data_IF_463342382998
#
_entry.id   IF_463342382998
#
_cell.length_a   1.000
_cell.length_b   1.000
_cell.length_c   1.000
_cell.angle_alpha   90.00
_cell.angle_beta   90.00
_cell.angle_gamma   90.00
#
_symmetry.space_group_name_H-M   'P 1'
#
loop_
_entity.id
_entity.type
_entity.pdbx_description
1 polymer ?
#
# COMPACT_ATOMS: atom_id res chain seq x y z
N UNK A 1 4.39 -24.24 12.83
CA UNK A 1 3.68 -22.34 12.96
C UNK A 1 3.81 -22.19 11.23
N UNK A 2 2.39 -22.21 10.71
CA UNK A 2 2.06 -21.74 9.52
C UNK A 2 2.49 -20.45 9.20
N UNK A 3 3.33 -20.65 7.59
CA UNK A 3 4.12 -19.16 7.25
C UNK A 3 2.99 -18.27 6.54
N UNK A 4 1.83 -18.39 6.61
CA UNK A 4 0.54 -17.86 6.05
C UNK A 4 0.58 -16.53 6.90
N UNK A 5 0.66 -15.51 6.36
CA UNK A 5 0.25 -14.15 7.20
C UNK A 5 -0.71 -13.53 6.32
N UNK A 6 -1.83 -12.59 7.01
CA UNK A 6 -2.68 -11.51 6.12
C UNK A 6 -2.67 -10.38 6.18
N UNK A 7 -2.34 -9.70 5.44
CA UNK A 7 -2.53 -7.74 5.75
C UNK A 7 -4.48 -7.89 5.20
N UNK A 8 -4.73 -7.31 6.77
CA UNK A 8 -6.01 -6.22 6.69
C UNK A 8 -5.24 -4.72 6.11
N UNK A 9 -5.88 -4.44 5.18
CA UNK A 9 -5.77 -2.90 4.64
C UNK A 9 -7.58 -2.55 4.70
N UNK A 10 -7.34 -1.20 5.36
CA UNK A 10 -8.04 0.00 5.50
C UNK A 10 -8.36 1.31 4.61
N UNK A 11 -8.80 1.74 4.01
CA UNK A 11 -9.26 2.75 3.23
C UNK A 11 -9.75 3.92 4.13
N UNK A 12 -9.59 4.84 4.26
CA UNK A 12 -10.98 5.77 4.92
C UNK A 12 -10.98 7.21 5.54
N UNK A 13 -11.51 8.36 5.99
CA UNK A 13 -11.17 9.46 5.85
C UNK A 13 -10.35 9.84 7.14
N UNK A 14 -9.57 10.05 7.41
CA UNK A 14 -8.41 10.81 8.40
C UNK A 14 -9.31 11.42 9.54
N UNK A 15 -10.31 12.05 9.62
CA UNK A 15 -11.33 13.00 10.20
C UNK A 15 -12.38 12.63 10.36
N UNK A 16 -12.30 11.12 10.08
CA UNK A 16 -13.65 9.71 10.38
C UNK A 16 -13.61 9.92 12.09
N UNK A 17 -15.29 9.42 12.43
CA UNK A 17 -14.94 8.84 14.12
C UNK A 17 -15.42 8.10 14.27
N UNK A 18 -15.18 7.24 15.10
CA UNK A 18 -15.85 6.22 15.99
C UNK A 18 -16.29 6.75 17.29
N UNK A 19 -17.37 7.26 16.98
CA UNK A 19 -18.33 7.46 18.64
C UNK A 19 -16.93 8.82 18.95
N UNK A 20 -16.40 9.25 20.20
CA UNK A 20 -15.67 10.03 20.70
C UNK A 20 -14.60 10.44 20.23
N UNK A 21 -14.40 9.40 19.31
CA UNK A 21 -12.34 9.38 18.93
C UNK A 21 -12.43 9.59 17.88
N UNK A 22 -11.66 9.61 17.15
CA UNK A 22 -11.00 9.23 15.62
C UNK A 22 -10.70 7.82 15.76
N UNK A 23 -11.86 7.62 14.33
CA UNK A 23 -11.47 6.13 13.52
C UNK A 23 -10.13 5.06 13.22
N UNK A 24 -9.12 6.24 13.17
CA UNK A 24 -7.86 6.02 13.38
C UNK A 24 -7.21 5.34 14.41
N UNK A 25 -7.38 6.56 15.41
CA UNK A 25 -6.92 5.93 16.28
C UNK A 25 -7.72 5.23 16.97
N UNK A 26 -8.80 4.77 17.46
CA UNK A 26 -9.60 3.32 17.75
C UNK A 26 -9.40 2.63 17.15
N UNK A 27 -9.43 2.38 15.92
CA UNK A 27 -8.52 1.04 15.17
C UNK A 27 -7.14 0.59 15.43
N UNK A 28 -6.29 1.47 15.97
CA UNK A 28 -5.03 1.10 16.47
C UNK A 28 -4.63 1.26 17.40
N UNK A 29 -5.73 1.46 18.63
CA UNK A 29 -6.00 1.11 19.81
C UNK A 29 -6.64 -0.56 19.88
N UNK A 30 -7.06 -1.11 18.79
CA UNK A 30 -7.96 -1.60 18.79
C UNK A 30 -6.56 -3.28 18.26
N UNK A 31 -5.64 -2.62 17.60
CA UNK A 31 -4.80 -3.63 17.29
C UNK A 31 -3.96 -3.50 18.12
N UNK A 32 -3.92 -2.87 18.57
CA UNK A 32 -2.65 -3.06 19.97
C UNK A 32 -3.44 -3.98 21.22
N UNK A 33 -4.66 -3.66 21.69
CA UNK A 33 -5.35 -4.81 22.85
C UNK A 33 -4.97 -5.99 22.04
N UNK A 34 -5.51 -6.01 20.82
CA UNK A 34 -5.55 -7.17 19.87
C UNK A 34 -4.21 -7.80 19.77
N UNK A 35 -2.91 -7.42 20.21
CA UNK A 35 -1.94 -7.74 19.91
C UNK A 35 -0.88 -7.99 18.58
N UNK A 36 -1.54 -7.13 17.54
CA UNK A 36 -1.30 -7.52 16.10
C UNK A 36 0.19 -7.06 16.18
N UNK A 37 0.52 -8.13 15.29
CA UNK A 37 2.05 -7.89 14.88
C UNK A 37 2.78 -6.52 14.96
N UNK A 38 2.22 -6.55 13.40
CA UNK A 38 2.74 -5.04 12.61
C UNK A 38 1.34 -4.74 12.49
N UNK A 39 1.65 -3.41 12.16
CA UNK A 39 0.26 -2.09 12.12
C UNK A 39 1.10 -1.18 11.40
N UNK A 40 0.59 -0.47 10.15
CA UNK A 40 1.00 0.56 10.17
C UNK A 40 0.18 1.96 9.38
N UNK A 41 -0.18 2.82 9.61
CA UNK A 41 -0.85 4.27 9.28
C UNK A 41 -0.05 4.95 8.63
N UNK A 42 -0.64 5.14 7.33
CA UNK A 42 -0.18 5.92 6.10
C UNK A 42 -0.96 6.77 5.80
N UNK A 43 -0.57 8.43 5.85
CA UNK A 43 -1.22 9.36 5.40
C UNK A 43 -1.50 9.27 3.73
N UNK A 44 -2.17 9.33 2.87
CA UNK A 44 -2.63 10.09 1.65
C UNK A 44 -2.50 11.26 1.38
N UNK A 45 -2.52 11.63 -0.24
CA UNK A 45 -2.34 12.88 -0.80
C UNK A 45 -3.63 13.23 -1.59
N UNK A 46 -4.67 11.88 -2.07
CA UNK A 46 -5.98 12.47 -3.13
C UNK A 46 -6.65 11.20 -2.57
N UNK A 47 -7.99 11.12 -2.42
CA UNK A 47 -8.81 9.82 -2.66
C UNK A 47 -9.95 10.62 -2.95
N UNK A 48 -11.04 9.03 -4.31
CA UNK A 48 -12.26 9.27 -3.66
C UNK A 48 -13.14 8.01 -3.34
N UNK A 49 -13.99 7.92 -2.18
CA UNK A 49 -14.46 6.51 -2.03
C UNK A 49 -16.16 6.24 -2.76
N UNK A 50 -16.30 5.66 -1.81
CA UNK A 50 -17.84 5.33 -2.28
C UNK A 50 -19.13 5.83 -2.09
N UNK A 51 -18.95 7.49 -1.74
CA UNK A 51 -18.96 8.51 -2.40
C UNK A 51 -19.42 9.45 -2.23
N UNK A 52 -18.08 9.24 -3.73
CA UNK A 52 -17.32 9.98 -5.23
C UNK A 52 -16.93 11.44 -4.34
N UNK A 53 -16.87 11.30 -3.05
CA UNK A 53 -16.36 12.56 -2.51
C UNK A 53 -14.66 12.60 -2.81
N UNK A 54 -14.36 13.78 -3.21
CA UNK A 54 -12.87 13.74 -3.55
C UNK A 54 -12.19 14.20 -2.53
N UNK A 55 -11.12 13.86 -2.08
CA UNK A 55 -10.37 14.14 -0.61
C UNK A 55 -8.70 14.73 -1.50
N UNK A 56 -8.07 15.48 -0.94
CA UNK A 56 -7.20 16.06 -1.14
C UNK A 56 -5.95 16.88 -0.10
N UNK A 57 -4.77 16.87 -0.32
CA UNK A 57 -4.25 17.63 0.82
C UNK A 57 -3.54 19.25 -0.05
N UNK A 58 -4.49 19.79 -0.79
CA UNK A 58 -4.23 20.90 -1.66
C UNK A 58 -4.71 22.36 -1.31
N UNK A 59 -5.11 22.06 0.21
CA UNK A 59 -5.76 23.17 0.75
C UNK A 59 -4.91 23.66 2.35
N UNK A 60 -4.03 24.65 1.99
CA UNK A 60 -3.95 25.45 3.38
C UNK A 60 -5.27 25.92 4.43
N UNK A 61 -6.17 25.26 4.24
CA UNK A 61 -7.34 25.11 4.85
C UNK A 61 -6.91 24.41 5.92
N UNK A 62 -7.89 24.32 7.40
CA UNK A 62 -8.25 23.61 8.12
C UNK A 62 -9.22 22.45 7.94
N UNK A 63 -9.63 22.63 6.94
CA UNK A 63 -10.52 21.53 6.24
C UNK A 63 -10.34 20.39 5.74
N UNK A 64 -9.21 20.55 5.64
CA UNK A 64 -8.48 18.84 5.49
C UNK A 64 -8.94 17.82 5.80
N UNK A 65 -9.20 16.81 4.94
CA UNK A 65 -9.68 15.96 5.43
C UNK A 65 -9.74 14.28 4.86
N UNK A 66 -7.89 13.78 4.34
CA UNK A 66 -7.37 13.29 3.48
C UNK A 66 -7.41 12.00 3.41
N UNK A 67 -6.90 11.38 2.62
CA UNK A 67 -7.30 9.46 2.88
C UNK A 67 -6.52 9.08 3.65
N UNK A 68 -6.60 7.87 4.61
CA UNK A 68 -5.70 7.18 5.36
C UNK A 68 -5.74 5.90 4.76
N UNK A 69 -4.25 5.28 4.85
CA UNK A 69 -4.44 3.70 4.54
C UNK A 69 -3.96 2.98 6.15
N UNK A 70 -4.45 1.90 6.41
CA UNK A 70 -3.93 1.58 7.48
C UNK A 70 -3.96 -0.23 7.64
N UNK A 71 -2.91 -0.72 7.38
CA UNK A 71 -2.58 -1.83 7.59
C UNK A 71 -1.98 -2.74 8.47
N UNK A 72 -2.51 -4.25 8.96
CA UNK A 72 -2.06 -5.01 9.55
C UNK A 72 -2.20 -6.09 9.67
N UNK A 73 -0.61 -6.55 9.62
CA UNK A 73 -0.41 -7.68 9.45
C UNK A 73 0.02 -8.59 10.70
N UNK A 74 -0.71 -9.86 10.50
CA UNK A 74 -0.37 -11.49 11.59
C UNK A 74 -1.11 -12.14 10.73
N UNK A 75 -1.27 -13.50 11.14
CA UNK A 75 -1.61 -14.67 11.23
C UNK A 75 -3.10 -14.43 10.77
N UNK A 76 -3.88 -15.61 9.63
CA UNK A 76 -4.96 -15.30 9.78
C UNK A 76 -5.88 -15.40 10.76
N UNK A 77 -5.98 -16.48 11.75
CA UNK A 77 -6.59 -16.54 12.95
C UNK A 77 -6.72 -15.31 13.75
N UNK A 78 -6.08 -14.07 13.94
CA UNK A 78 -5.76 -13.23 14.52
C UNK A 78 -6.59 -12.09 13.85
N UNK A 79 -6.12 -12.07 12.44
CA UNK A 79 -7.23 -10.82 11.44
C UNK A 79 -8.28 -11.06 10.80
N UNK A 80 -8.33 -12.46 10.75
CA UNK A 80 -10.24 -13.06 10.93
C UNK A 80 -10.89 -12.65 12.48
N UNK A 81 -10.09 -12.79 13.41
CA UNK A 81 -10.94 -12.80 14.96
C UNK A 81 -10.71 -10.95 15.26
N UNK A 82 -10.42 -10.17 14.54
CA UNK A 82 -10.36 -8.46 14.27
C UNK A 82 -11.33 -7.90 13.13
N UNK A 83 -11.67 -8.19 12.71
CA UNK A 83 -12.66 -8.02 10.78
C UNK A 83 -13.42 -7.62 11.25
N UNK A 84 -14.98 -7.94 12.16
CA UNK A 84 -15.73 -6.99 11.88
C UNK A 84 -15.86 -6.13 13.09
N UNK A 85 -14.92 -6.39 14.32
CA UNK A 85 -14.73 -4.95 15.19
C UNK A 85 -14.01 -3.92 14.05
N UNK A 86 -12.97 -4.42 13.50
CA UNK A 86 -12.61 -2.61 12.49
C UNK A 86 -13.35 -2.39 11.50
N UNK A 87 -14.36 -3.23 10.82
CA UNK A 87 -15.65 -3.08 9.69
C UNK A 87 -16.52 -1.63 10.79
N UNK A 88 -16.84 -1.82 11.95
CA UNK A 88 -17.64 -1.20 12.41
C UNK A 88 -16.93 -0.18 13.61
N UNK A 89 -15.67 0.18 13.76
CA UNK A 89 -14.67 1.47 13.73
C UNK A 89 -14.88 2.33 12.72
N UNK A 90 -14.63 1.87 11.49
CA UNK A 90 -14.59 2.66 10.37
C UNK A 90 -15.88 3.48 10.18
N UNK A 91 -16.98 2.73 10.08
CA UNK A 91 -18.00 3.05 9.66
C UNK A 91 -18.29 3.88 8.04
N UNK A 92 -17.33 3.89 7.26
CA UNK A 92 -17.26 4.68 5.94
C UNK A 92 -15.87 4.54 5.70
N UNK A 93 -15.78 3.53 4.43
CA UNK A 93 -14.76 3.44 3.70
C UNK A 93 -14.27 1.54 3.17
N UNK A 94 -13.24 1.64 2.79
CA UNK A 94 -13.35 -0.06 2.79
C UNK A 94 -12.11 -0.80 3.07
N UNK A 95 -12.47 -2.15 3.34
CA UNK A 95 -11.34 -3.20 4.13
C UNK A 95 -11.05 -3.95 3.20
N UNK A 96 -10.10 -4.65 2.94
CA UNK A 96 -9.58 -5.40 2.38
C UNK A 96 -8.82 -6.48 2.74
N UNK A 97 -8.53 -7.81 2.37
CA UNK A 97 -7.57 -8.95 3.58
C UNK A 97 -6.89 -9.47 2.04
N UNK A 98 -5.53 -8.89 2.26
CA UNK A 98 -4.70 -9.92 1.26
C UNK A 98 -3.89 -11.20 2.11
N UNK A 99 -3.90 -12.33 1.57
CA UNK A 99 -2.78 -13.02 1.86
C UNK A 99 -1.24 -13.24 1.47
N UNK A 100 -0.69 -13.75 2.11
CA UNK A 100 1.02 -13.61 2.06
C UNK A 100 1.15 -14.75 2.71
N UNK A 101 2.78 -14.80 2.40
CA UNK A 101 3.37 -15.88 2.97
C UNK A 101 4.91 -15.50 3.45
N UNK A 102 5.57 -15.54 4.54
CA UNK A 102 6.56 -15.36 5.06
C UNK A 102 7.41 -16.25 4.37
N UNK A 103 8.44 -15.41 3.45
CA UNK A 103 9.52 -16.08 2.33
C UNK A 103 10.28 -16.55 3.27
N UNK A 104 10.42 -17.87 3.48
CA UNK A 104 11.40 -18.71 4.09
C UNK A 104 12.97 -19.25 3.26
N UNK A 105 13.94 -18.82 3.34
CA UNK A 105 15.30 -19.72 3.05
C UNK A 105 14.57 -20.25 1.17
N UNK A 106 15.38 -21.37 0.82
CA UNK A 106 15.18 -22.08 -0.82
C UNK A 106 13.87 -22.76 -1.13
N UNK A 107 12.85 -21.80 -1.41
CA UNK A 107 11.38 -21.95 -1.86
C UNK A 107 11.86 -22.56 -3.48
N UNK A 108 10.68 -23.42 -3.86
CA UNK A 108 11.07 -23.83 -5.39
C UNK A 108 10.47 -22.27 -6.54
N UNK A 109 11.45 -22.21 -7.57
CA UNK A 109 11.81 -20.93 -8.22
C UNK A 109 10.52 -21.05 -9.44
N UNK A 110 8.90 -21.01 -9.16
CA UNK A 110 8.43 -20.60 -10.34
C UNK A 110 9.06 -18.76 -10.79
N UNK A 111 8.77 -18.49 -11.70
CA UNK A 111 8.85 -17.28 -12.07
C UNK A 111 8.35 -16.54 -12.26
N UNK A 112 7.07 -16.73 -10.98
CA UNK A 112 6.27 -15.53 -11.13
C UNK A 112 6.30 -14.60 -10.07
N UNK A 113 5.65 -13.37 -10.68
CA UNK A 113 5.97 -12.01 -9.98
C UNK A 113 5.30 -12.15 -8.20
N UNK A 114 6.01 -11.35 -7.55
CA UNK A 114 5.41 -11.36 -6.59
C UNK A 114 5.67 -9.77 -5.90
N UNK A 115 4.75 -9.23 -5.04
CA UNK A 115 5.04 -8.35 -3.75
C UNK A 115 5.83 -8.93 -2.84
N UNK A 116 6.94 -8.10 -2.63
CA UNK A 116 7.54 -8.09 -1.43
C UNK A 116 7.40 -7.13 -0.67
N UNK A 117 6.55 -7.37 0.37
CA UNK A 117 6.52 -6.60 1.74
C UNK A 117 7.73 -6.77 3.16
N UNK A 118 8.23 -5.69 3.58
CA UNK A 118 8.93 -5.70 4.60
C UNK A 118 8.58 -4.40 5.62
N UNK A 119 8.56 -4.74 6.94
CA UNK A 119 8.10 -3.07 7.92
C UNK A 119 9.35 -3.10 9.13
N UNK A 120 9.63 -2.16 8.92
CA UNK A 120 10.93 -1.41 9.84
C UNK A 120 10.48 -0.35 10.64
N UNK A 121 11.52 0.42 11.86
CA UNK A 121 11.32 1.00 12.32
C UNK A 121 11.87 2.34 11.67
N UNK A 122 11.59 3.44 11.65
CA UNK A 122 12.21 4.67 10.81
C UNK A 122 14.03 4.78 11.02
N UNK A 123 14.05 5.01 12.51
CA UNK A 123 15.47 4.94 12.66
C UNK A 123 16.58 3.64 13.12
N UNK A 124 15.71 2.77 12.50
CA UNK A 124 16.31 1.39 12.25
C UNK A 124 17.73 1.42 11.27
N UNK A 125 18.80 1.52 11.48
CA UNK A 125 19.83 1.40 10.68
C UNK A 125 20.57 0.31 10.29
N UNK A 126 21.00 -0.08 8.92
CA UNK A 126 22.03 -0.68 8.31
C UNK A 126 23.06 -0.45 8.12
N UNK A 127 24.19 -1.28 8.95
CA UNK A 127 25.86 -0.55 8.27
C UNK A 127 25.88 0.65 8.28
N UNK A 128 24.98 1.47 9.09
CA UNK A 128 25.28 3.13 9.58
C UNK A 128 24.47 3.33 8.39
N UNK A 129 23.76 3.13 7.71
CA UNK A 129 22.72 4.07 6.86
C UNK A 129 21.18 4.03 7.22
N UNK A 130 20.18 4.90 7.32
CA UNK A 130 19.22 4.20 7.23
C UNK A 130 18.41 3.38 6.82
N UNK A 131 17.83 2.22 7.47
CA UNK A 131 17.72 1.04 6.88
C UNK A 131 16.79 0.73 5.57
N UNK A 132 15.86 2.01 5.48
CA UNK A 132 15.11 1.23 4.05
C UNK A 132 15.19 2.34 2.89
N UNK A 133 16.86 3.26 3.19
CA UNK A 133 17.82 3.15 2.33
C UNK A 133 18.54 1.78 1.23
N UNK A 134 19.12 1.22 2.32
CA UNK A 134 19.60 0.00 2.49
C UNK A 134 18.78 -1.18 1.57
N UNK A 135 17.85 -1.24 2.06
CA UNK A 135 16.55 -2.02 1.69
C UNK A 135 16.46 -1.87 0.35
N UNK A 136 16.30 -0.43 -0.16
CA UNK A 136 16.04 -0.45 -1.82
C UNK A 136 16.96 -0.33 -2.61
N UNK A 137 18.45 -0.32 -2.02
CA UNK A 137 19.52 -0.70 -2.88
C UNK A 137 19.62 -2.01 -3.09
N UNK A 138 19.08 -3.11 -2.36
CA UNK A 138 19.74 -4.14 -2.34
C UNK A 138 18.33 -4.87 -3.41
N UNK A 139 17.20 -4.73 -3.53
CA UNK A 139 16.24 -4.69 -4.00
C UNK A 139 16.30 -4.01 -5.43
N UNK A 140 16.74 -3.40 -5.80
CA UNK A 140 17.19 -2.15 -6.91
C UNK A 140 18.32 -3.07 -7.47
N UNK A 141 19.70 -3.63 -6.31
CA UNK A 141 20.61 -4.47 -7.11
C UNK A 141 20.13 -5.51 -8.09
N UNK A 142 18.82 -6.17 -7.33
CA UNK A 142 18.17 -7.53 -7.33
C UNK A 142 17.38 -7.27 -8.86
N UNK A 143 17.31 -6.28 -9.52
CA UNK A 143 16.60 -5.93 -10.43
C UNK A 143 15.00 -6.12 -10.36
N UNK A 144 14.52 -5.69 -9.33
CA UNK A 144 13.10 -5.58 -8.74
C UNK A 144 12.87 -4.42 -10.10
N UNK A 145 11.37 -4.86 -10.57
CA UNK A 145 11.01 -3.58 -11.46
C UNK A 145 10.58 -2.28 -11.03
N UNK A 146 10.12 -2.20 -9.33
CA UNK A 146 9.86 -0.87 -8.54
C UNK A 146 10.15 -1.22 -7.21
N UNK A 147 10.31 -0.27 -6.55
CA UNK A 147 9.76 -0.44 -5.03
C UNK A 147 9.40 1.17 -4.22
N UNK A 148 8.48 0.72 -3.01
CA UNK A 148 7.72 2.30 -2.60
C UNK A 148 8.10 2.12 -0.93
N UNK A 149 8.58 3.12 -0.63
CA UNK A 149 8.51 3.15 0.92
C UNK A 149 7.53 4.11 1.63
N UNK A 150 6.84 3.52 1.94
CA UNK A 150 5.97 4.44 2.82
C UNK A 150 5.83 4.77 4.69
N UNK A 151 5.99 6.01 5.33
CA UNK A 151 6.27 6.26 6.46
C UNK A 151 5.03 6.18 6.65
N UNK A 152 4.85 5.32 8.22
CA UNK A 152 4.05 5.66 8.79
C UNK A 152 3.71 7.10 9.78
N UNK A 153 2.95 7.36 10.08
CA UNK A 153 2.19 8.15 10.97
C UNK A 153 2.13 7.80 12.59
N UNK A 154 1.64 6.67 12.53
CA UNK A 154 1.47 5.73 13.38
C UNK A 154 1.75 3.97 13.11
N UNK A 155 1.34 3.02 14.31
CA UNK A 155 1.47 1.88 14.12
C UNK A 155 2.47 1.19 14.73
N UNK A 156 2.76 -0.39 14.71
CA UNK A 156 3.50 -1.30 15.67
C UNK A 156 4.20 -1.59 14.65
N UNK A 157 5.56 -1.86 15.25
CA UNK A 157 6.72 -3.20 15.12
C UNK A 157 7.02 -3.61 15.80
N UNK A 158 7.49 -5.28 15.66
CA UNK A 158 8.11 -5.08 16.93
C UNK A 158 7.20 -5.87 18.33
N UNK A 159 5.81 -5.48 18.34
CA UNK A 159 4.70 -5.30 19.47
C UNK A 159 5.42 -3.84 20.08
N UNK A 160 6.21 -2.98 19.64
CA UNK A 160 5.76 -1.36 20.19
C UNK A 160 5.72 -0.59 19.08
N UNK A 161 4.02 -0.33 19.42
CA UNK A 161 3.46 0.84 19.02
C UNK A 161 4.19 2.38 19.46
N UNK A 162 4.22 3.17 17.62
CA UNK A 162 4.49 4.38 17.90
C UNK A 162 4.20 5.32 16.94
N UNK A 163 3.82 6.70 17.72
CA UNK A 163 2.97 7.65 16.88
C UNK A 163 3.63 8.91 16.95
N UNK A 164 3.76 9.03 15.30
CA UNK A 164 4.13 10.74 15.62
C UNK A 164 3.55 11.74 15.81
N UNK A 165 4.16 12.63 16.94
CA UNK A 165 3.37 13.37 17.41
C UNK A 165 3.67 14.75 16.45
N UNK A 166 2.85 15.90 16.40
CA UNK A 166 3.26 17.30 16.10
C UNK A 166 4.78 17.73 16.24
N UNK A 167 5.13 17.84 17.50
CA UNK A 167 5.82 18.46 18.15
C UNK A 167 7.03 17.58 18.60
N UNK A 168 7.09 15.97 18.48
CA UNK A 168 8.32 15.40 19.17
C UNK A 168 9.31 15.29 17.92
N UNK A 169 10.48 15.32 18.19
CA UNK A 169 11.66 15.06 17.19
C UNK A 169 12.13 13.91 16.77
N UNK A 170 11.38 12.95 17.65
CA UNK A 170 12.37 11.51 17.70
C UNK A 170 11.00 10.66 17.51
N UNK A 171 10.60 10.48 16.45
CA UNK A 171 9.57 9.54 16.65
C UNK A 171 9.63 7.91 15.35
N UNK A 172 10.45 7.36 15.84
CA UNK A 172 10.56 5.69 15.50
C UNK A 172 9.46 5.25 14.74
N UNK A 173 8.43 5.60 14.13
CA UNK A 173 7.24 5.24 13.31
C UNK A 173 7.50 4.30 12.82
N UNK A 174 6.62 3.39 12.63
CA UNK A 174 6.76 2.02 11.35
C UNK A 174 7.10 2.77 10.08
N UNK A 175 7.86 1.71 9.00
CA UNK A 175 7.85 1.98 7.66
C UNK A 175 7.30 1.04 6.78
N UNK A 176 7.00 1.08 5.86
CA UNK A 176 6.53 -0.31 5.18
C UNK A 176 7.57 -0.08 3.70
N UNK A 177 8.15 -1.07 3.54
CA UNK A 177 9.00 -1.43 2.18
C UNK A 177 8.16 -2.54 1.29
N UNK A 178 7.50 -1.56 -0.21
CA UNK A 178 6.91 -2.37 -0.68
C UNK A 178 7.72 -2.92 -2.35
N UNK A 179 7.91 -4.08 -2.84
CA UNK A 179 9.12 -4.02 -4.29
C UNK A 179 7.98 -4.97 -5.01
N UNK A 180 7.92 -5.27 -5.96
CA UNK A 180 7.42 -5.38 -7.52
C UNK A 180 9.01 -6.61 -7.64
N UNK A 181 9.00 -7.91 -7.91
CA UNK A 181 9.87 -8.45 -8.99
C UNK A 181 9.57 -9.68 -8.87
N UNK A 182 10.08 -10.63 -9.45
CA UNK A 182 10.38 -12.14 -9.63
C UNK A 182 10.40 -13.11 -8.14
N UNK A 183 9.71 -13.91 -7.79
CA UNK A 183 10.07 -14.81 -6.46
C UNK A 183 11.55 -15.07 -6.56
N UNK A 184 12.45 -15.51 -7.29
CA UNK A 184 13.86 -15.51 -7.44
C UNK A 184 14.71 -14.43 -7.01
N UNK A 185 14.00 -13.26 -7.67
CA UNK A 185 14.55 -11.76 -7.30
C UNK A 185 14.44 -11.92 -5.79
N UNK A 186 12.96 -12.20 -5.11
CA UNK A 186 12.91 -12.24 -3.57
C UNK A 186 12.91 -12.74 -2.62
N UNK A 187 13.46 -13.97 -2.93
CA UNK A 187 14.47 -14.85 -2.13
C UNK A 187 16.00 -14.41 -2.33
N UNK A 188 16.46 -13.91 -3.67
CA UNK A 188 18.19 -13.52 -3.17
C UNK A 188 18.02 -11.83 -2.17
N UNK A 189 17.40 -11.32 -2.46
CA UNK A 189 16.81 -9.90 -1.82
C UNK A 189 16.88 -10.23 -0.86
N UNK A 190 15.92 -11.01 -0.04
CA UNK A 190 15.81 -11.26 1.60
C UNK A 190 16.92 -12.31 2.11
N UNK A 191 17.66 -13.00 1.17
CA UNK A 191 18.72 -13.89 1.49
C UNK A 191 20.00 -12.61 2.39
N UNK A 192 20.50 -11.91 1.11
CA UNK A 192 21.33 -10.59 1.24
C UNK A 192 20.50 -9.83 2.32
N UNK A 193 19.44 -9.22 2.83
CA UNK A 193 18.95 -8.55 3.99
C UNK A 193 19.01 -9.31 5.49
N UNK A 194 18.30 -10.91 4.81
CA UNK A 194 19.01 -11.57 6.49
C UNK A 194 20.09 -11.45 7.30
N UNK A 195 21.25 -11.60 6.06
CA UNK A 195 22.34 -11.23 6.98
C UNK A 195 22.63 -9.92 7.74
N UNK A 196 21.87 -8.97 7.58
CA UNK A 196 21.76 -7.36 8.11
C UNK A 196 20.37 -7.14 8.49
N UNK A 197 19.10 -7.98 8.87
CA UNK A 197 17.84 -8.20 9.17
C UNK A 197 17.47 -9.08 9.88
N UNK A 198 18.33 -10.10 10.40
CA UNK A 198 17.51 -11.55 11.24
C UNK A 198 16.44 -11.41 11.54
N UNK A 199 15.55 -10.87 11.90
CA UNK A 199 14.56 -10.84 12.75
C UNK A 199 13.34 -9.85 11.47
N UNK A 200 13.99 -9.74 10.15
CA UNK A 200 12.95 -8.89 9.01
C UNK A 200 12.19 -10.61 9.05
N UNK A 201 10.79 -9.59 8.86
CA UNK A 201 9.25 -10.93 8.05
C UNK A 201 9.69 -10.07 6.94
N UNK A 202 9.54 -11.08 5.78
CA UNK A 202 9.48 -10.90 4.71
C UNK A 202 8.32 -11.54 3.79
N UNK A 203 7.24 -10.92 3.57
CA UNK A 203 5.89 -10.75 3.65
C UNK A 203 5.98 -11.06 1.76
N UNK A 204 5.51 -12.11 1.42
CA UNK A 204 5.48 -12.45 -0.08
C UNK A 204 3.77 -12.59 -0.64
N UNK A 205 3.39 -11.71 -1.45
CA UNK A 205 1.93 -12.23 -2.14
C UNK A 205 2.27 -12.31 -3.75
N UNK A 206 1.38 -13.03 -4.35
CA UNK A 206 1.48 -12.95 -5.42
C UNK A 206 0.66 -12.09 -6.28
N UNK A 207 1.38 -11.60 -7.28
CA UNK A 207 1.39 -10.35 -8.34
C UNK A 207 1.22 -10.58 -9.57
N UNK A 208 0.69 -9.97 -10.98
CA UNK A 208 0.80 -9.75 -11.78
C UNK A 208 1.22 -8.27 -12.49
N UNK A 209 1.67 -8.13 -13.17
CA UNK A 209 2.39 -7.32 -14.00
C UNK A 209 1.46 -6.74 -15.10
N UNK A 210 0.77 -6.08 -14.99
CA UNK A 210 -0.32 -5.60 -15.89
C UNK A 210 0.40 -4.63 -16.89
N UNK A 211 1.56 -3.42 -16.60
CA UNK A 211 2.20 -2.81 -17.39
C UNK A 211 3.20 -2.01 -16.56
N UNK A 212 4.21 -1.93 -17.64
CA UNK A 212 5.93 -1.54 -17.03
C UNK A 212 6.16 -0.88 -17.92
N UNK A 213 6.40 0.85 -17.67
CA UNK A 213 7.30 1.54 -18.58
C UNK A 213 6.69 2.13 -20.21
N UNK A 214 5.20 1.67 -19.54
CA UNK A 214 4.43 1.78 -21.45
C UNK A 214 4.58 0.33 -22.36
N UNK A 215 4.78 0.02 -21.60
CA UNK A 215 4.91 -1.59 -21.99
C UNK A 215 4.28 -2.65 -21.47
N UNK A 216 3.04 -3.08 -22.57
CA UNK A 216 2.11 -4.04 -21.60
C UNK A 216 2.58 -5.58 -21.68
N UNK A 217 1.88 -5.97 -20.63
CA UNK A 217 2.53 -7.18 -20.61
C UNK A 217 1.37 -8.53 -19.96
N UNK A 218 0.59 -7.84 -19.30
CA UNK A 218 -0.51 -8.21 -19.33
C UNK A 218 -1.84 -7.79 -19.31
N UNK A 219 -3.45 -8.48 -19.11
CA UNK A 219 -4.26 -7.55 -18.67
C UNK A 219 -4.63 -7.99 -17.59
N UNK A 220 -5.56 -6.62 -16.72
CA UNK A 220 -6.28 -7.11 -15.61
C UNK A 220 -7.34 -8.14 -16.52
N UNK A 221 -7.34 -9.64 -16.37
CA UNK A 221 -8.39 -10.65 -16.67
C UNK A 221 -9.63 -10.20 -15.25
N UNK A 222 -10.69 -10.84 -15.54
CA UNK A 222 -11.74 -11.34 -14.76
C UNK A 222 -11.06 -12.24 -14.31
N UNK A 223 -10.20 -12.34 -13.13
CA UNK A 223 -9.55 -13.67 -12.31
C UNK A 223 -10.74 -14.34 -11.82
N UNK A 224 -10.01 -15.88 -11.39
CA UNK A 224 -11.08 -17.13 -10.39
C UNK A 224 -11.29 -16.28 -9.48
N UNK A 225 -11.33 -14.92 -8.44
CA UNK A 225 -11.87 -14.20 -7.39
C UNK A 225 -12.63 -12.89 -7.50
N UNK A 226 -13.62 -12.90 -6.41
CA UNK A 226 -14.20 -11.77 -6.88
C UNK A 226 -14.14 -10.54 -6.80
N UNK A 227 -12.87 -10.28 -6.46
CA UNK A 227 -12.35 -8.67 -6.01
C UNK A 227 -10.53 -8.88 -6.46
N UNK A 228 -10.18 -7.57 -6.76
CA UNK A 228 -8.99 -7.29 -6.93
C UNK A 228 -8.23 -6.22 -6.84
N UNK A 229 -7.42 -5.82 -6.11
CA UNK A 229 -6.61 -4.65 -5.95
C UNK A 229 -5.43 -4.35 -7.28
N UNK A 230 -5.95 -3.27 -8.54
CA UNK A 230 -4.87 -2.75 -8.69
C UNK A 230 -4.46 -1.56 -8.49
N UNK A 231 -2.97 -1.38 -8.64
CA UNK A 231 -2.23 -0.93 -8.35
C UNK A 231 -1.46 0.22 -9.25
N UNK A 232 -1.27 1.61 -9.54
CA UNK A 232 -0.61 2.35 -10.34
C UNK A 232 0.80 3.00 -9.37
N UNK A 233 1.71 2.90 -9.82
CA UNK A 233 3.17 3.09 -9.43
C UNK A 233 3.37 4.40 -10.14
N UNK A 234 3.54 5.22 -10.06
CA UNK A 234 4.07 6.50 -10.63
C UNK A 234 5.18 7.41 -9.79
N UNK A 235 6.25 8.32 -10.71
CA UNK A 235 6.50 9.07 -9.54
C UNK A 235 5.26 10.62 -9.46
N UNK A 236 5.44 11.62 -8.16
CA UNK A 236 4.65 12.73 -8.23
C UNK A 236 4.97 14.08 -9.71
N UNK A 237 5.56 13.83 -9.87
CA UNK A 237 5.94 14.72 -11.12
C UNK A 237 5.46 14.15 -12.41
N UNK A 238 5.09 12.88 -12.40
CA UNK A 238 5.05 12.19 -13.73
C UNK A 238 3.57 12.75 -14.34
N UNK A 239 3.75 13.13 -15.64
CA UNK A 239 2.49 13.93 -16.14
C UNK A 239 1.94 13.57 -17.44
N UNK A 240 0.80 12.93 -17.86
CA UNK A 240 0.05 12.33 -18.40
C UNK A 240 -0.50 13.88 -19.46
N UNK A 241 -0.13 14.22 -21.02
CA UNK A 241 -0.86 15.87 -21.39
C UNK A 241 -0.16 16.62 -20.02
N UNK A 242 0.38 16.88 -19.72
CA UNK A 242 0.41 18.07 -18.68
C UNK A 242 0.00 18.35 -17.15
N UNK A 243 -0.65 17.18 -16.62
CA UNK A 243 -1.71 16.86 -16.05
C UNK A 243 -0.60 15.48 -14.73
N UNK A 244 -0.28 15.74 -14.03
CA UNK A 244 0.13 14.90 -13.17
C UNK A 244 -0.65 13.35 -12.77
N UNK A 245 -0.31 12.24 -13.15
CA UNK A 245 -0.86 11.13 -13.76
C UNK A 245 -2.23 10.69 -12.49
N UNK A 246 -1.37 10.86 -11.06
CA UNK A 246 -1.83 10.54 -9.86
C UNK A 246 -3.42 11.37 -9.85
N UNK A 247 -3.51 12.64 -9.92
CA UNK A 247 -4.68 13.24 -10.23
C UNK A 247 -5.70 13.30 -11.44
N UNK A 248 -5.80 12.48 -12.81
CA UNK A 248 -5.94 12.38 -13.81
C UNK A 248 -6.84 11.11 -13.40
N UNK A 249 -6.02 10.61 -12.69
CA UNK A 249 -6.32 8.98 -12.04
C UNK A 249 -7.69 8.89 -11.47
N UNK A 250 -7.81 9.78 -10.00
CA UNK A 250 -8.29 10.42 -9.73
C UNK A 250 -9.71 10.94 -9.77
N UNK A 251 -9.42 11.70 -11.01
CA UNK A 251 -10.77 12.43 -11.79
C UNK A 251 -11.22 11.21 -12.39
N UNK A 252 -10.62 11.46 -13.27
CA UNK A 252 -11.36 9.99 -14.28
C UNK A 252 -11.90 8.85 -14.17
N UNK A 253 -11.29 8.37 -12.77
CA UNK A 253 -11.98 6.88 -12.32
C UNK A 253 -13.09 7.35 -11.51
N UNK A 254 -13.49 8.81 -10.77
CA UNK A 254 -14.42 9.26 -10.65
C UNK A 254 -15.70 9.02 -11.26
N UNK A 255 -15.52 9.92 -12.65
CA UNK A 255 -16.34 10.61 -13.34
C UNK A 255 -16.65 9.77 -14.28
N UNK A 256 -15.90 8.41 -14.70
CA UNK A 256 -16.76 7.18 -15.65
C UNK A 256 -17.35 6.22 -14.64
N UNK A 257 -17.33 6.46 -13.05
CA UNK A 257 -18.45 5.75 -12.36
C UNK A 257 -17.93 3.89 -12.13
N UNK A 258 -16.85 3.54 -12.80
CA UNK A 258 -16.61 2.06 -13.05
C UNK A 258 -15.82 1.83 -11.22
N UNK A 259 -15.51 2.47 -10.92
CA UNK A 259 -14.48 2.47 -9.90
C UNK A 259 -15.16 2.97 -8.49
N UNK A 260 -15.45 1.68 -7.02
CA UNK A 260 -16.17 1.96 -6.02
C UNK A 260 -14.80 3.12 -5.57
N UNK A 261 -13.77 3.09 -5.20
CA UNK A 261 -12.86 4.09 -4.97
C UNK A 261 -11.43 4.17 -5.37
N UNK A 262 -10.65 5.09 -5.33
CA UNK A 262 -9.27 5.07 -5.39
C UNK A 262 -8.62 5.62 -4.14
N UNK A 263 -8.05 5.38 -3.73
CA UNK A 263 -6.68 6.30 -2.63
C UNK A 263 -5.21 6.36 -3.41
N UNK A 264 -4.63 7.45 -3.39
CA UNK A 264 -3.44 8.05 -3.56
C UNK A 264 -2.47 8.07 -2.40
N UNK A 265 -1.00 7.25 -2.34
CA UNK A 265 -0.18 7.24 -1.10
C UNK A 265 0.97 8.28 -1.90
N UNK A 266 1.50 9.02 -1.27
CA UNK A 266 2.67 9.32 -1.35
C UNK A 266 3.94 8.14 -0.44
N UNK A 267 5.16 7.66 -1.71
CA UNK A 267 5.94 7.26 -1.09
C UNK A 267 6.77 8.20 -0.30
N UNK A 268 8.16 7.96 0.50
CA UNK A 268 9.03 9.17 1.09
C UNK A 268 10.57 9.05 -0.03
N UNK A 269 10.16 7.65 -0.32
CA UNK A 269 11.51 6.84 -1.36
C UNK A 269 11.08 5.93 -2.11
N UNK A 270 11.49 5.47 -2.99
CA UNK A 270 11.93 4.45 -3.96
C UNK A 270 11.98 4.36 -5.78
N UNK A 271 12.34 3.57 -6.50
CA UNK A 271 12.81 3.27 -7.92
C UNK A 271 11.48 2.70 -8.37
N UNK A 272 11.64 2.66 -9.54
CA UNK A 272 11.03 2.42 -10.79
C UNK A 272 12.45 2.20 -12.09
N UNK A 273 12.01 0.68 -12.86
CA UNK A 273 12.59 0.62 -14.04
C UNK A 273 14.82 0.53 -13.65
N UNK A 274 14.96 1.22 -14.14
CA UNK A 274 16.88 1.35 -14.37
C UNK A 274 16.95 2.49 -13.37
N UNK A 275 15.90 3.16 -12.94
CA UNK A 275 16.07 4.77 -12.43
C UNK A 275 16.51 4.45 -11.15
N UNK A 276 17.76 5.08 -10.09
CA UNK A 276 17.78 4.94 -9.02
C UNK A 276 17.02 5.46 -7.83
N UNK A 277 17.44 4.62 -6.93
CA UNK A 277 16.53 5.19 -5.46
C UNK A 277 16.82 6.93 -5.57
N UNK A 278 15.71 7.31 -5.18
CA UNK A 278 15.26 8.78 -4.79
C UNK A 278 14.08 9.06 -3.88
N UNK A 279 14.10 10.10 -3.46
CA UNK A 279 12.85 10.90 -2.95
C UNK A 279 13.34 12.34 -2.68
N UNK A 280 12.64 12.76 -1.79
CA UNK A 280 12.09 14.29 -1.95
C UNK A 280 13.93 14.61 -0.82
N UNK A 281 14.38 15.70 -1.98
CA UNK A 281 15.12 16.33 -1.13
C UNK A 281 15.53 17.83 -0.95
N UNK A 282 16.09 18.12 0.56
CA UNK A 282 15.63 19.48 1.60
C UNK A 282 15.23 20.58 0.50
N UNK A 283 15.76 20.36 -0.94
CA UNK A 283 15.94 21.93 -1.91
C UNK A 283 15.89 21.43 -3.10
N UNK A 284 14.98 20.91 -3.32
CA UNK A 284 14.97 20.32 -4.79
C UNK A 284 13.50 20.69 -5.60
N UNK A 285 13.48 21.41 -6.74
CA UNK A 285 12.26 22.04 -7.38
C UNK A 285 11.44 20.78 -7.70
N UNK A 286 10.55 21.10 -7.27
CA UNK A 286 9.34 19.85 -7.47
C UNK A 286 9.68 18.28 -6.80
N UNK A 287 8.64 17.80 -6.09
CA UNK A 287 8.84 16.36 -5.38
C UNK A 287 9.00 15.45 -6.55
N UNK A 288 9.96 14.48 -6.15
CA UNK A 288 10.20 13.37 -7.04
C UNK A 288 9.79 12.16 -6.51
N UNK A 289 9.11 12.02 -5.11
CA UNK A 289 8.82 10.73 -4.94
C UNK A 289 7.87 10.30 -5.68
N UNK A 290 7.78 8.91 -5.21
CA UNK A 290 6.96 7.98 -6.04
C UNK A 290 5.44 8.35 -4.73
N UNK A 291 4.68 7.60 -5.91
CA UNK A 291 3.26 8.30 -5.95
C UNK A 291 2.12 6.86 -6.30
N UNK A 292 1.60 5.91 -5.38
CA UNK A 292 1.13 4.91 -5.62
C UNK A 292 -0.36 5.55 -5.60
N UNK A 293 -1.33 4.81 -6.90
CA UNK A 293 -3.14 5.23 -6.62
C UNK A 293 -3.36 3.67 -6.66
N UNK A 294 -3.98 3.04 -5.69
CA UNK A 294 -4.91 2.10 -5.29
C UNK A 294 -6.13 2.42 -5.72
N UNK A 295 -6.92 0.82 -6.16
CA UNK A 295 -7.98 0.64 -6.46
C UNK A 295 -8.34 -0.57 -6.20
N UNK A 296 -9.20 -0.97 -5.02
CA UNK A 296 -9.72 -1.82 -4.91
C UNK A 296 -11.49 -1.87 -4.81
N UNK A 297 -11.91 -3.38 -5.85
CA UNK A 297 -13.10 -3.62 -6.08
C UNK A 297 -13.17 -4.89 -6.80
N UNK A 298 -14.24 -5.07 -7.45
CA UNK A 298 -14.72 -5.91 -8.18
C UNK A 298 -13.99 -6.34 -9.66
N UNK A 299 -13.30 -7.73 -9.94
CA UNK A 299 -12.22 -7.86 -10.93
C UNK A 299 -13.35 -7.24 -12.12
N UNK A 300 -14.70 -7.63 -12.39
CA UNK A 300 -15.44 -6.62 -13.26
C UNK A 300 -15.29 -5.00 -13.35
N UNK A 301 -15.12 -4.60 -12.13
CA UNK A 301 -15.01 -3.04 -12.08
C UNK A 301 -13.60 -2.57 -12.30
N UNK A 302 -12.17 -3.35 -12.18
CA UNK A 302 -11.19 -3.53 -12.49
C UNK A 302 -10.63 -3.44 -13.78
N UNK A 303 -11.56 -4.60 -14.31
CA UNK A 303 -11.11 -4.66 -15.89
C UNK A 303 -12.15 -3.36 -16.88
N UNK A 304 -13.06 -2.91 -16.66
CA UNK A 304 -13.90 -1.21 -16.82
C UNK A 304 -12.72 -0.40 -16.39
N UNK A 305 -12.10 -0.34 -15.89
CA UNK A 305 -11.20 0.72 -15.18
C UNK A 305 -9.87 0.87 -16.02
N UNK A 306 -9.32 0.04 -16.55
CA UNK A 306 -8.19 -0.47 -16.75
C UNK A 306 -7.81 0.20 -18.15
N UNK A 307 -9.26 0.37 -18.77
CA UNK A 307 -8.59 1.37 -19.81
C UNK A 307 -8.42 2.68 -19.85
N UNK A 308 -8.70 3.29 -19.04
CA UNK A 308 -8.25 4.84 -18.28
C UNK A 308 -6.83 4.80 -17.56
N UNK A 309 -6.31 3.75 -16.87
CA UNK A 309 -5.52 3.35 -16.18
C UNK A 309 -4.34 3.09 -17.30
N UNK A 310 -4.70 2.53 -18.57
CA UNK A 310 -3.46 2.04 -19.78
C UNK A 310 -3.08 3.23 -20.13
N UNK A 311 -4.38 4.36 -20.77
CA UNK A 311 -3.90 5.75 -21.15
C UNK A 311 -2.91 6.41 -20.47
N UNK A 312 -3.35 6.91 -19.25
CA UNK A 312 -2.84 7.79 -18.21
C UNK A 312 -1.25 6.82 -18.11
N UNK A 313 -0.85 6.10 -17.99
CA UNK A 313 0.28 5.61 -18.34
C UNK A 313 0.88 4.97 -19.36
N UNK A 314 0.50 4.97 -20.41
CA UNK A 314 1.36 5.05 -21.93
C UNK A 314 2.90 5.18 -22.06
N UNK A 315 3.47 5.80 -20.90
CA UNK A 315 4.80 6.34 -21.32
C UNK A 315 5.74 5.54 -19.97
N UNK A 316 4.58 5.67 -18.87
CA UNK A 316 5.92 5.48 -17.77
C UNK A 316 4.75 4.92 -16.58
N UNK A 317 5.08 4.17 -15.80
CA UNK A 317 4.70 3.84 -14.51
C UNK A 317 4.37 2.00 -14.73
N UNK A 318 4.17 1.33 -13.89
CA UNK A 318 4.55 0.09 -13.10
C UNK A 318 2.64 -0.48 -12.89
N UNK A 319 1.94 -1.05 -13.59
CA UNK A 319 0.58 -1.18 -12.57
C UNK A 319 0.53 -2.58 -12.74
N UNK A 320 0.41 -2.87 -11.37
CA UNK A 320 0.16 -4.48 -11.12
C UNK A 320 -1.44 -5.05 -10.54
N UNK A 321 -1.93 -6.26 -10.85
CA UNK A 321 -3.37 -6.32 -10.29
C UNK A 321 -3.00 -7.42 -9.32
N UNK A 322 -3.62 -7.50 -8.37
CA UNK A 322 -3.79 -9.31 -7.29
C UNK A 322 -4.93 -9.05 -7.23
N UNK A 323 -5.48 -10.40 -6.91
CA UNK A 323 -6.67 -11.20 -6.61
C UNK A 323 -6.53 -11.03 -4.86
N UNK A 324 -7.30 -10.60 -4.32
CA UNK A 324 -7.81 -10.71 -2.95
C UNK A 324 -8.88 -11.49 -2.54
N UNK A 325 -8.70 -12.08 -1.56
CA UNK A 325 -10.16 -12.91 -1.35
C UNK A 325 -11.68 -12.35 -0.91
N UNK A 326 -11.18 -11.20 -0.11
CA UNK A 326 -11.88 -10.93 0.65
C UNK A 326 -11.83 -9.23 0.56
N UNK A 327 -13.35 -8.28 0.01
CA UNK A 327 -13.51 -6.83 0.32
C UNK A 327 -14.84 -6.28 1.00
N UNK A 328 -14.82 -5.73 1.80
CA UNK A 328 -15.64 -4.98 2.55
C UNK A 328 -15.61 -3.60 2.44
N UNK A 329 -16.71 -2.70 1.78
CA UNK A 329 -17.29 -1.53 1.95
C UNK A 329 -18.16 -1.35 2.62
N UNK A 330 -17.98 -0.12 3.92
CA UNK A 330 -18.88 0.17 4.48
C UNK A 330 -19.38 1.86 4.24
N UNK A 331 -20.42 1.63 4.36
CA UNK A 331 -20.98 2.92 4.40
C UNK A 331 -22.38 3.54 4.93
N UNK A 332 -21.68 3.86 6.35
CA UNK A 332 -23.08 4.00 7.63
C UNK A 332 -23.88 2.62 7.11
N UNK A 333 -25.04 2.36 7.31
CA UNK A 333 -25.80 1.48 7.39
C UNK A 333 -25.44 0.29 6.09
N UNK A 334 -25.16 0.99 5.15
CA UNK A 334 -24.94 0.33 4.43
C UNK A 334 -23.78 -0.87 4.07
N UNK A 335 -23.63 -2.03 3.70
CA UNK A 335 -22.52 -2.77 2.89
C UNK A 335 -22.51 -3.11 1.77
N UNK A 336 -21.16 -3.37 1.17
CA UNK A 336 -21.08 -4.34 -0.11
C UNK A 336 -19.55 -5.10 0.05
N UNK A 337 -19.77 -6.64 -0.14
CA UNK A 337 -18.87 -7.22 -0.20
C UNK A 337 -18.28 -8.33 1.21
N UNK A 338 -17.60 -8.62 1.24
CA UNK A 338 -17.26 -9.66 2.64
C UNK A 338 -16.12 -9.69 2.67
N UNK A 339 -14.95 -9.69 3.72
CA UNK A 339 -13.68 -10.09 4.58
C UNK A 339 -13.66 -11.84 4.40
N UNK A 340 -14.33 -12.00 4.48
CA UNK A 340 -14.54 -14.01 5.13
C UNK A 340 -14.64 -14.10 3.52
N UNK A 341 -14.06 -15.56 2.50
CA UNK A 341 -14.41 -15.69 1.62
C UNK A 341 -15.13 -16.86 1.50
#
# INVERSE_FOLDING_TARGET
MTDDIVTLTAYFAERQRAGNRFAADALLDLFDRRRIATSVMVRGIASFGPTHRTRSDRSLSLSEDPPVGVWAVDTPARISALTDDAAALIGRGVLAVEPARILRGSEPRAEDTVRLALHLGRHQRLSGAPGYLAVCDVLHAHGFAGADVYLGVDGTVDGIRRRARFFSRNTDVPLSVVGVGTTTQAVAAADALRAVLPDALFGVAPTRVCKNDGRQLASPSASDGPYQRLTVHTGEASLHRGQPIHRALVQRLKDSGHASGATVLRAIWGFRGGALPHGDRLLQVGRQVPVTTVIIDTAANIAASYPIVDELTEREGLVTVETIPGLLEVNGDQSFGSLYP
#
